data_IF_535931332480
#
_entry.id   IF_535931332480
#
_cell.length_a   1.000
_cell.length_b   1.000
_cell.length_c   1.000
_cell.angle_alpha   90.00
_cell.angle_beta   90.00
_cell.angle_gamma   90.00
#
_symmetry.space_group_name_H-M   'P 1'
#
loop_
_entity.id
_entity.type
_entity.pdbx_description
1 polymer ?
#
# COMPACT_ATOMS: atom_id res chain seq x y z
N UNK A 1 7.71 11.55 15.79
CA UNK A 1 7.11 12.42 14.57
C UNK A 1 5.43 11.55 15.03
N UNK A 2 4.88 12.47 14.97
CA UNK A 2 3.78 12.01 14.99
C UNK A 2 3.11 10.68 14.55
N UNK A 3 2.16 9.80 15.16
CA UNK A 3 2.14 8.44 15.15
C UNK A 3 1.13 8.54 13.93
N UNK A 4 0.15 9.57 13.58
CA UNK A 4 -0.33 9.94 12.20
C UNK A 4 0.60 9.82 11.32
N UNK A 5 1.59 10.79 11.18
CA UNK A 5 2.57 11.22 9.93
C UNK A 5 3.34 9.68 9.70
N UNK A 6 3.45 8.89 10.45
CA UNK A 6 4.34 7.63 10.06
C UNK A 6 3.31 6.83 9.11
N UNK A 7 1.87 6.46 9.85
CA UNK A 7 1.37 5.86 9.17
C UNK A 7 0.78 6.19 7.51
N UNK A 8 0.87 7.87 7.32
CA UNK A 8 0.68 8.19 5.96
C UNK A 8 1.84 8.19 5.16
N UNK A 9 3.16 8.30 5.88
CA UNK A 9 4.57 7.60 4.72
C UNK A 9 4.25 6.76 4.36
N UNK A 10 4.02 5.52 5.26
CA UNK A 10 3.87 4.33 4.79
C UNK A 10 2.35 3.84 4.12
N UNK A 11 1.85 4.43 3.76
CA UNK A 11 0.48 4.42 3.30
C UNK A 11 1.19 5.01 1.68
N UNK A 12 1.49 5.92 1.21
CA UNK A 12 2.24 6.28 0.62
C UNK A 12 3.07 5.22 -0.44
N UNK A 13 4.24 5.11 0.74
CA UNK A 13 4.98 3.85 0.06
C UNK A 13 4.64 2.28 -0.33
N UNK A 14 3.68 1.92 0.72
CA UNK A 14 2.83 0.74 0.21
C UNK A 14 2.07 0.70 -0.97
N UNK A 15 1.43 2.05 -1.18
CA UNK A 15 0.52 2.48 -2.18
C UNK A 15 1.42 2.79 -3.64
N UNK A 16 2.17 3.03 -3.77
CA UNK A 16 3.21 2.86 -4.82
C UNK A 16 4.28 1.77 -5.20
N UNK A 17 3.88 0.98 -4.29
CA UNK A 17 4.63 -0.31 -4.71
C UNK A 17 3.92 -1.36 -4.97
N UNK A 18 2.37 -1.56 -4.85
CA UNK A 18 1.38 -1.67 -5.45
C UNK A 18 0.52 -1.32 -6.69
N UNK A 19 1.15 -0.12 -7.34
CA UNK A 19 1.01 0.59 -8.62
C UNK A 19 2.28 -0.10 -9.28
N UNK A 20 3.71 -0.06 -8.75
CA UNK A 20 4.47 -0.21 -9.58
C UNK A 20 4.31 -2.37 -9.77
N UNK A 21 4.07 -2.65 -8.96
CA UNK A 21 3.78 -4.02 -9.07
C UNK A 21 2.86 -4.46 -10.37
N UNK A 22 1.48 -3.68 -10.02
CA UNK A 22 -0.03 -3.85 -11.00
C UNK A 22 0.89 -3.06 -11.90
N UNK A 23 1.53 -2.05 -12.44
CA UNK A 23 1.57 -2.05 -13.85
C UNK A 23 2.92 -2.92 -14.31
N UNK A 24 3.93 -3.18 -13.60
CA UNK A 24 4.98 -3.91 -14.49
C UNK A 24 4.34 -5.52 -14.90
N UNK A 25 3.08 -6.10 -14.34
CA UNK A 25 2.28 -7.35 -14.26
C UNK A 25 1.32 -7.16 -14.99
N UNK A 26 1.08 -5.89 -15.66
CA UNK A 26 0.20 -6.01 -17.03
C UNK A 26 1.23 -5.63 -18.09
N UNK A 27 1.70 -4.64 -18.17
CA UNK A 27 2.66 -4.20 -19.17
C UNK A 27 3.99 -5.60 -19.51
N UNK A 28 4.23 -6.00 -18.54
CA UNK A 28 5.40 -7.48 -18.63
C UNK A 28 4.71 -8.33 -19.19
N UNK A 29 6.18 -9.04 -20.32
CA UNK A 29 5.73 -10.43 -20.71
C UNK A 29 4.71 -11.26 -20.91
N UNK A 30 5.27 -11.85 -22.57
CA UNK A 30 4.36 -12.52 -23.60
C UNK A 30 4.66 -14.02 -22.80
N UNK A 31 5.42 -14.08 -21.80
CA UNK A 31 5.37 -15.51 -20.99
C UNK A 31 5.01 -15.52 -19.39
N UNK A 32 3.87 -15.12 -19.43
CA UNK A 32 3.15 -15.42 -17.96
C UNK A 32 3.38 -15.21 -17.04
N UNK A 33 5.04 -14.44 -16.91
CA UNK A 33 5.77 -14.35 -15.68
C UNK A 33 6.40 -12.76 -15.88
N UNK A 34 6.36 -12.36 -14.09
CA UNK A 34 6.94 -11.16 -13.90
C UNK A 34 7.36 -11.51 -12.48
N UNK A 35 8.76 -10.33 -12.76
CA UNK A 35 9.85 -10.79 -12.27
C UNK A 35 10.12 -12.21 -11.49
N UNK A 36 9.91 -13.45 -12.22
CA UNK A 36 10.11 -14.67 -11.89
C UNK A 36 8.83 -15.04 -10.99
N UNK A 37 7.85 -14.40 -11.10
CA UNK A 37 6.75 -14.94 -10.24
C UNK A 37 5.50 -15.05 -11.21
N UNK A 38 4.19 -15.88 -11.09
CA UNK A 38 3.25 -15.87 -12.00
C UNK A 38 2.70 -14.27 -12.25
N UNK A 39 1.98 -14.07 -13.45
CA UNK A 39 1.13 -12.84 -13.53
C UNK A 39 0.29 -13.02 -12.46
N UNK A 40 -0.45 -14.31 -12.00
CA UNK A 40 -1.48 -13.91 -11.02
C UNK A 40 -1.12 -13.40 -9.81
N UNK A 41 -0.25 -13.94 -9.48
CA UNK A 41 0.50 -14.01 -8.11
C UNK A 41 1.13 -12.50 -7.81
N UNK A 42 1.58 -11.77 -9.32
CA UNK A 42 1.91 -10.65 -9.02
C UNK A 42 1.02 -9.78 -8.94
N UNK A 43 -0.30 -9.88 -9.81
CA UNK A 43 -1.70 -9.64 -9.56
C UNK A 43 -2.54 -9.32 -8.13
N UNK A 44 -2.01 -10.60 -7.60
CA UNK A 44 -2.82 -10.68 -6.49
C UNK A 44 -2.11 -9.53 -5.04
N UNK A 45 -0.83 -10.17 -5.33
CA UNK A 45 0.23 -9.14 -4.49
C UNK A 45 -0.41 -7.71 -4.61
N UNK A 46 0.18 -7.46 -5.70
CA UNK A 46 -0.57 -5.94 -6.29
C UNK A 46 -1.75 -5.31 -5.04
N UNK A 47 -3.12 -6.20 -5.86
CA UNK A 47 -4.00 -5.80 -4.72
C UNK A 47 -4.36 -5.78 -3.41
N UNK A 48 -3.05 -6.92 -2.99
CA UNK A 48 -2.92 -6.49 -1.36
C UNK A 48 -2.34 -5.38 -1.58
N UNK A 49 -1.30 -5.30 -1.57
CA UNK A 49 -0.74 -3.65 -1.09
C UNK A 49 -1.19 -2.53 -1.13
N UNK A 50 -2.27 -2.75 -2.24
CA UNK A 50 -3.52 -1.42 -2.46
C UNK A 50 -4.51 -1.48 -1.07
N UNK A 51 -4.96 -2.80 -0.62
CA UNK A 51 -5.83 -2.59 0.44
C UNK A 51 -4.89 -2.29 1.76
N UNK A 52 -3.86 -2.92 1.74
CA UNK A 52 -2.89 -2.40 3.27
C UNK A 52 -2.72 -0.91 3.25
N UNK A 53 -2.44 -0.18 2.07
CA UNK A 53 -2.21 0.97 1.96
C UNK A 53 -3.59 1.90 1.89
N UNK A 54 -4.68 1.49 1.88
CA UNK A 54 -5.86 2.19 1.94
C UNK A 54 -6.24 1.75 3.60
N UNK A 55 -6.14 0.56 4.09
CA UNK A 55 -5.84 0.52 5.68
C UNK A 55 -5.16 1.49 6.38
N UNK A 56 -3.60 1.36 5.97
CA UNK A 56 -2.59 2.67 6.41
C UNK A 56 -3.47 3.97 6.48
N UNK A 57 -4.16 4.30 5.57
CA UNK A 57 -4.66 5.72 5.34
C UNK A 57 -5.64 6.13 5.62
N UNK A 58 -6.87 5.08 5.97
CA UNK A 58 -7.95 5.01 6.97
C UNK A 58 -7.46 5.32 8.87
N UNK A 59 -6.14 4.57 8.82
CA UNK A 59 -5.61 4.99 10.20
C UNK A 59 -4.98 5.48 10.62
N UNK A 60 -4.32 6.08 9.40
CA UNK A 60 -3.63 7.37 9.39
C UNK A 60 -5.11 8.67 9.74
N UNK A 61 -6.33 8.53 9.23
CA UNK A 61 -6.98 9.20 9.30
C UNK A 61 -7.63 9.43 11.39
N UNK A 62 -7.52 7.71 11.58
CA UNK A 62 -8.26 8.21 12.23
C UNK A 62 -7.40 8.13 13.73
N UNK A 63 -6.03 8.31 13.74
CA UNK A 63 -4.87 8.68 14.41
C UNK A 63 -4.46 10.11 14.50
N UNK A 64 -5.31 10.70 13.11
CA UNK A 64 -5.07 12.16 13.52
C UNK A 64 -6.35 12.69 14.23
N UNK A 65 -7.73 12.29 14.42
CA UNK A 65 -8.74 12.70 14.96
C UNK A 65 -8.09 12.20 16.35
N UNK A 66 -7.23 11.55 16.83
CA UNK A 66 -6.69 11.34 18.34
C UNK A 66 -6.46 12.07 18.85
N UNK A 67 -5.32 12.44 18.07
CA UNK A 67 -3.97 13.66 18.07
C UNK A 67 -4.42 14.83 18.31
N UNK A 68 -5.58 15.18 17.57
CA UNK A 68 -6.85 16.51 17.84
C UNK A 68 -7.08 16.27 18.85
N UNK A 69 -7.82 15.46 19.70
CA UNK A 69 -8.95 15.62 20.58
C UNK A 69 -8.09 15.09 22.26
N UNK A 70 -6.77 14.88 21.89
CA UNK A 70 -5.45 14.86 23.11
C UNK A 70 -5.76 12.85 23.86
N UNK A 71 -6.11 12.66 22.33
CA UNK A 71 -5.99 10.72 23.33
C UNK A 71 -4.92 10.15 22.96
N UNK A 72 -4.20 10.42 23.54
CA UNK A 72 -2.69 9.53 22.87
C UNK A 72 -3.15 8.20 23.39
N UNK A 73 -3.03 7.18 22.52
CA UNK A 73 -3.08 5.87 22.37
C UNK A 73 -1.95 5.43 21.89
#
# INVERSE_FOLDING_TARGET
>A
MKLSKILHVLSIIVGLVGIVTFASAILGGSDNLVFGVTKVDALLCAGILILIAIWLAVGTIHHMMLEKTGEII
#
